data_IF_385817665670
#
_entry.id   IF_385817665670
#
_cell.length_a   1.000
_cell.length_b   1.000
_cell.length_c   1.000
_cell.angle_alpha   90.00
_cell.angle_beta   90.00
_cell.angle_gamma   90.00
#
_symmetry.space_group_name_H-M   'P 1'
#
loop_
_entity.id
_entity.type
_entity.pdbx_description
1 polymer ?
#
# COMPACT_ATOMS: atom_id res chain seq x y z
N UNK A 1 -8.84 1.80 -8.55
CA UNK A 1 -10.19 0.83 -9.25
C UNK A 1 -10.71 0.69 -9.97
N UNK A 2 -11.43 -0.69 -10.63
CA UNK A 2 -11.70 -0.61 -11.99
C UNK A 2 -13.31 -0.19 -12.16
N UNK A 3 -13.89 0.37 -13.55
CA UNK A 3 -14.70 1.28 -13.68
C UNK A 3 -15.54 0.10 -13.97
N UNK A 4 -17.09 0.39 -13.58
CA UNK A 4 -17.84 -0.51 -14.05
C UNK A 4 -18.35 -0.87 -15.55
N UNK A 5 -18.33 -2.26 -16.22
CA UNK A 5 -18.30 -2.74 -17.20
C UNK A 5 -17.03 -2.60 -17.64
N UNK A 6 -15.62 -2.69 -17.24
CA UNK A 6 -14.61 -3.05 -17.95
C UNK A 6 -14.11 -4.32 -18.03
N UNK A 7 -13.33 -5.00 -18.33
CA UNK A 7 -12.77 -6.53 -18.62
C UNK A 7 -11.65 -6.64 -18.74
N UNK A 8 -10.47 -5.80 -18.26
CA UNK A 8 -9.46 -5.90 -18.74
C UNK A 8 -8.70 -7.58 -18.63
N UNK A 9 -7.70 -8.06 -19.19
CA UNK A 9 -7.29 -8.97 -19.37
C UNK A 9 -6.29 -9.76 -18.03
N UNK A 10 -6.02 -9.04 -17.50
CA UNK A 10 -5.42 -8.68 -16.14
C UNK A 10 -5.62 -7.94 -15.42
N UNK A 11 -5.47 -7.95 -14.31
CA UNK A 11 -5.46 -6.92 -12.87
C UNK A 11 -4.79 -7.28 -11.69
N UNK A 12 -4.07 -6.39 -11.31
CA UNK A 12 -3.26 -5.64 -10.50
C UNK A 12 -3.62 -5.25 -9.23
N UNK A 13 -4.16 -5.75 -8.58
CA UNK A 13 -5.36 -4.87 -7.26
C UNK A 13 -4.16 -4.16 -5.92
N UNK A 14 -4.16 -3.37 -5.92
CA UNK A 14 -3.36 -2.15 -4.93
C UNK A 14 -3.61 -3.10 -3.26
N UNK A 15 -4.99 -3.76 -2.83
CA UNK A 15 -5.28 -4.28 -1.33
C UNK A 15 -5.94 -5.53 -2.15
N UNK A 16 -6.01 -7.12 -0.84
CA UNK A 16 -6.92 -8.04 -1.63
C UNK A 16 -8.59 -7.16 -1.47
N UNK A 17 -9.04 -6.81 -0.23
CA UNK A 17 -10.32 -6.23 -0.87
C UNK A 17 -11.21 -5.87 -2.39
N UNK A 18 -10.07 -5.09 -2.90
CA UNK A 18 -9.92 -4.77 -4.50
C UNK A 18 -10.08 -5.87 -5.46
N UNK A 19 -9.40 -7.09 -4.96
CA UNK A 19 -9.43 -8.06 -5.38
C UNK A 19 -10.90 -9.16 -5.58
N UNK A 20 -11.15 -8.50 -4.12
CA UNK A 20 -12.72 -9.91 -3.76
C UNK A 20 -13.62 -9.16 -4.63
N UNK A 21 -13.38 -7.66 -4.83
CA UNK A 21 -14.27 -6.79 -4.97
C UNK A 21 -15.21 -7.42 -6.47
N UNK A 22 -13.99 -7.80 -6.85
CA UNK A 22 -13.94 -7.98 -8.89
C UNK A 22 -13.87 -10.46 -9.27
N UNK A 23 -13.67 -10.91 -7.76
CA UNK A 23 -13.73 -12.26 -7.78
C UNK A 23 -14.30 -13.23 -8.92
N UNK A 24 -15.49 -12.50 -9.14
CA UNK A 24 -16.26 -13.45 -10.32
C UNK A 24 -15.33 -13.53 -11.60
N UNK A 25 -14.53 -12.55 -11.90
CA UNK A 25 -14.22 -12.02 -13.13
C UNK A 25 -12.45 -12.82 -12.73
N UNK A 26 -12.15 -12.48 -11.93
CA UNK A 26 -10.67 -12.93 -11.23
C UNK A 26 -10.39 -13.69 -10.61
N UNK A 27 -10.82 -15.32 -10.74
CA UNK A 27 -10.84 -16.67 -9.69
C UNK A 27 -9.85 -17.00 -8.86
N UNK A 28 -8.50 -17.04 -9.77
CA UNK A 28 -7.49 -17.31 -8.84
C UNK A 28 -6.52 -15.98 -8.75
N UNK A 29 -6.59 -15.21 -7.87
CA UNK A 29 -5.38 -14.32 -7.44
C UNK A 29 -4.45 -14.90 -6.51
N UNK A 30 -2.98 -14.09 -7.18
CA UNK A 30 -1.72 -14.51 -6.60
C UNK A 30 -1.15 -13.49 -5.95
N UNK A 31 -0.92 -13.62 -4.91
CA UNK A 31 -0.10 -12.29 -3.89
C UNK A 31 1.40 -12.12 -4.46
N UNK A 32 1.41 -10.96 -5.10
CA UNK A 32 2.90 -10.49 -5.82
C UNK A 32 3.56 -9.63 -4.65
N UNK A 33 3.27 -9.13 -3.77
CA UNK A 33 4.24 -7.96 -3.06
C UNK A 33 3.10 -7.45 -2.23
N UNK A 34 3.82 -6.39 -1.08
CA UNK A 34 2.98 -5.85 -0.29
C UNK A 34 3.77 -4.63 -0.12
N UNK A 35 2.85 -3.43 0.79
CA UNK A 35 2.90 -2.37 0.52
C UNK A 35 2.33 -1.75 2.22
N UNK A 36 2.96 -0.68 2.77
CA UNK A 36 3.21 -0.88 4.11
C UNK A 36 2.66 0.90 4.72
N UNK A 37 1.60 0.82 5.00
CA UNK A 37 1.38 1.98 5.89
C UNK A 37 2.18 2.33 7.11
N UNK A 38 2.80 3.69 6.76
CA UNK A 38 3.86 3.77 7.90
C UNK A 38 3.13 5.19 7.95
N UNK A 39 3.70 5.96 9.63
CA UNK A 39 4.03 7.55 9.60
C UNK A 39 5.01 7.82 9.09
N UNK A 40 4.62 8.72 8.43
CA UNK A 40 5.84 9.58 7.52
C UNK A 40 6.08 11.14 8.58
N UNK A 41 7.47 11.13 8.84
CA UNK A 41 7.45 12.18 9.52
C UNK A 41 8.90 12.88 9.18
N UNK A 42 9.29 14.32 9.45
CA UNK A 42 10.46 14.81 9.14
C UNK A 42 11.97 14.26 9.69
N UNK A 43 12.60 14.45 8.98
CA UNK A 43 13.78 13.37 9.61
C UNK A 43 14.50 13.71 10.83
N UNK A 44 14.93 13.02 11.73
CA UNK A 44 15.07 13.19 13.02
C UNK A 44 13.53 13.12 14.04
N UNK A 45 12.45 12.46 13.82
CA UNK A 45 11.38 12.88 13.58
C UNK A 45 11.61 13.75 15.41
N UNK A 46 11.24 15.18 14.85
CA UNK A 46 11.22 16.20 15.58
C UNK A 46 10.15 16.43 16.95
N UNK A 47 8.85 15.75 16.73
CA UNK A 47 7.84 15.75 17.61
C UNK A 47 7.85 14.39 18.31
N UNK A 48 9.06 13.30 17.85
CA UNK A 48 8.43 11.70 18.89
C UNK A 48 7.84 11.13 18.60
N UNK A 49 7.22 11.14 16.77
CA UNK A 49 6.52 10.19 17.04
C UNK A 49 6.62 8.64 16.75
N UNK A 50 6.02 7.97 17.59
CA UNK A 50 6.67 6.60 17.47
C UNK A 50 5.56 5.61 17.56
N UNK A 51 4.26 5.42 17.57
CA UNK A 51 3.05 5.35 17.32
C UNK A 51 2.18 5.85 16.38
N UNK A 52 0.77 5.29 16.10
CA UNK A 52 -0.87 6.35 16.10
C UNK A 52 -1.19 6.95 16.63
N UNK A 53 -1.14 6.51 17.94
CA UNK A 53 -2.07 6.80 19.72
C UNK A 53 -0.75 8.35 19.32
N UNK A 54 0.16 8.78 19.18
CA UNK A 54 0.87 10.18 19.25
C UNK A 54 0.42 10.27 18.25
N UNK A 55 -0.18 10.26 17.02
CA UNK A 55 -1.14 10.98 15.55
C UNK A 55 -2.18 12.06 16.81
N UNK A 56 -3.11 11.42 17.98
CA UNK A 56 -3.54 11.92 18.46
C UNK A 56 -3.39 13.42 19.63
N UNK A 57 -1.98 13.66 19.86
CA UNK A 57 -1.69 14.88 20.78
C UNK A 57 -2.02 16.24 19.95
N UNK A 58 -2.69 16.55 20.87
CA UNK A 58 -2.81 18.03 20.53
C UNK A 58 -2.00 19.20 19.96
N UNK A 59 -2.17 19.70 18.69
CA UNK A 59 -0.74 21.02 18.32
C UNK A 59 -0.59 20.04 17.08
N UNK A 60 -1.03 18.74 16.63
CA UNK A 60 0.23 18.05 15.62
C UNK A 60 -0.49 18.38 14.33
N UNK A 61 0.02 18.50 13.50
CA UNK A 61 -0.58 18.73 11.81
C UNK A 61 -0.64 17.48 10.80
N UNK A 62 -1.42 16.59 10.98
CA UNK A 62 -1.65 15.48 10.31
C UNK A 62 -1.72 15.30 9.17
N UNK A 63 -1.73 14.81 8.30
CA UNK A 63 -1.77 14.50 6.62
C UNK A 63 -2.31 12.81 6.45
N UNK A 64 -3.49 12.59 5.84
CA UNK A 64 -4.17 11.58 5.24
C UNK A 64 -4.43 11.38 4.27
N UNK A 65 -4.99 10.57 3.38
CA UNK A 65 -5.46 10.07 2.35
C UNK A 65 -6.98 10.40 2.40
N UNK A 66 -7.45 10.83 1.33
CA UNK A 66 -9.15 10.99 1.61
C UNK A 66 -9.53 9.63 1.14
N UNK A 67 -10.18 9.03 2.35
CA UNK A 67 -10.79 7.94 2.08
C UNK A 67 -11.91 7.59 1.02
N UNK A 68 -12.74 8.72 0.32
CA UNK A 68 -13.58 8.24 -0.91
C UNK A 68 -12.76 8.34 -1.90
N UNK A 69 -11.59 8.70 -2.10
CA UNK A 69 -11.08 9.11 -3.52
C UNK A 69 -9.60 8.28 -3.26
N UNK A 70 -8.75 7.35 -2.73
CA UNK A 70 -7.86 7.04 -2.72
C UNK A 70 -8.18 6.02 -1.99
N UNK A 71 -7.44 4.22 -2.44
CA UNK A 71 -7.33 3.20 -1.38
C UNK A 71 -6.69 3.41 -0.26
N UNK A 72 -5.44 3.71 -0.34
CA UNK A 72 -5.00 4.17 0.57
C UNK A 72 -5.57 5.53 1.59
N UNK A 73 -6.34 5.99 1.48
CA UNK A 73 -7.31 7.02 2.63
C UNK A 73 -8.33 5.97 3.58
N UNK A 74 -8.89 5.22 2.27
CA UNK A 74 -9.87 3.94 3.31
C UNK A 74 -8.91 3.39 4.28
N UNK A 75 -8.06 2.43 3.61
CA UNK A 75 -7.22 1.86 4.58
C UNK A 75 -6.67 2.34 6.24
N UNK A 76 -6.25 3.78 5.67
CA UNK A 76 -5.66 4.37 6.70
C UNK A 76 -6.57 4.33 7.92
N UNK A 77 -8.35 5.34 7.18
CA UNK A 77 -9.59 5.23 8.08
C UNK A 77 -9.81 3.94 8.89
N UNK A 78 -9.53 2.85 8.14
CA UNK A 78 -9.63 1.60 8.84
C UNK A 78 -8.43 1.25 9.97
N UNK A 79 -7.06 1.30 10.05
CA UNK A 79 -5.92 1.04 10.44
C UNK A 79 -6.29 2.22 11.85
N UNK A 80 -7.25 2.93 11.64
CA UNK A 80 -7.26 4.44 12.41
C UNK A 80 -8.76 3.40 13.36
N UNK A 81 -9.47 3.04 13.27
CA UNK A 81 -10.21 2.07 13.66
C UNK A 81 -10.23 1.01 14.59
N UNK A 82 -9.50 0.15 14.11
CA UNK A 82 -8.57 -1.02 14.38
C UNK A 82 -7.54 -0.63 15.68
N UNK A 83 -6.97 0.75 15.20
CA UNK A 83 -6.37 1.10 16.35
C UNK A 83 -7.10 1.84 17.10
N UNK A 84 -8.40 1.74 17.43
CA UNK A 84 -8.95 2.75 18.57
C UNK A 84 -8.81 4.19 18.60
N UNK A 85 -8.12 5.20 17.81
CA UNK A 85 -7.90 6.00 17.74
C UNK A 85 -9.03 6.96 16.88
N UNK A 86 -9.77 6.53 15.95
CA UNK A 86 -10.26 7.33 14.63
C UNK A 86 -10.84 8.64 15.28
N UNK A 87 -11.22 9.16 16.29
CA UNK A 87 -12.09 10.16 16.55
C UNK A 87 -11.32 10.78 17.21
N UNK A 88 -10.07 10.59 17.98
CA UNK A 88 -9.33 11.34 18.67
C UNK A 88 -8.16 11.83 17.62
N UNK A 89 -7.47 11.20 16.79
CA UNK A 89 -6.28 11.62 15.35
C UNK A 89 -7.03 12.20 14.39
N UNK A 90 -8.54 12.75 14.29
CA UNK A 90 -9.40 13.37 12.98
C UNK A 90 -9.32 14.48 13.75
N UNK A 91 -9.66 15.10 15.01
CA UNK A 91 -9.20 16.27 15.16
C UNK A 91 -7.63 17.50 15.07
N UNK A 92 -6.78 16.90 14.86
CA UNK A 92 -5.56 16.64 14.24
C UNK A 92 -5.42 16.96 12.79
N UNK A 93 -6.29 16.13 12.24
CA UNK A 93 -5.91 16.13 10.28
C UNK A 93 -6.54 17.00 9.89
N UNK A 94 -5.40 18.27 9.41
CA UNK A 94 -5.57 19.19 8.94
C UNK A 94 -5.82 19.37 7.26
N UNK A 95 -5.40 18.12 6.95
CA UNK A 95 -5.49 17.85 5.76
C UNK A 95 -5.61 16.14 4.96
N UNK A 96 -6.62 16.18 3.99
CA UNK A 96 -6.74 15.56 2.94
C UNK A 96 -6.89 15.44 1.58
N UNK A 97 -5.98 14.42 1.08
CA UNK A 97 -5.67 14.37 -0.31
C UNK A 97 -6.15 13.35 -1.07
N UNK A 98 -5.97 13.20 -2.37
CA UNK A 98 -6.09 12.06 -3.23
C UNK A 98 -4.98 11.20 -3.24
N UNK A 99 -3.50 11.34 -3.45
CA UNK A 99 -2.18 10.78 -3.45
C UNK A 99 -1.71 10.58 -2.53
N UNK A 100 -0.28 10.10 -2.01
CA UNK A 100 0.16 9.97 -0.81
C UNK A 100 1.32 11.05 -1.61
N UNK A 101 1.73 11.18 -2.51
CA UNK A 101 2.59 11.91 -3.11
C UNK A 101 2.68 13.71 -2.70
N UNK A 102 1.21 14.04 -2.23
CA UNK A 102 0.96 15.54 -1.82
C UNK A 102 1.29 15.12 -0.74
N UNK A 103 1.45 14.48 0.10
CA UNK A 103 1.20 14.07 1.79
C UNK A 103 2.61 14.12 2.15
N UNK A 104 3.59 13.57 1.15
CA UNK A 104 5.00 13.70 1.17
C UNK A 104 5.36 15.32 1.30
N UNK A 105 5.10 15.69 -0.22
CA UNK A 105 5.52 16.89 -0.58
C UNK A 105 4.77 18.41 0.09
N UNK A 106 4.25 17.82 1.06
CA UNK A 106 3.71 18.83 1.94
C UNK A 106 4.37 18.75 3.46
N UNK A 107 4.61 17.39 3.73
CA UNK A 107 6.04 17.08 5.05
C UNK A 107 7.14 17.86 4.39
N UNK A 108 7.46 17.41 3.53
CA UNK A 108 8.67 18.42 3.26
C UNK A 108 8.44 19.68 2.72
N UNK A 109 7.46 20.10 2.85
CA UNK A 109 7.25 21.76 2.50
C UNK A 109 7.04 21.81 4.46
N UNK A 110 7.00 21.68 5.44
CA UNK A 110 6.63 21.60 6.69
C UNK A 110 5.64 22.56 6.90
N UNK A 111 4.64 22.05 5.87
CA UNK A 111 3.13 22.34 6.35
C UNK A 111 2.71 21.11 7.36
N UNK A 112 3.42 20.02 7.24
CA UNK A 112 2.57 18.62 8.10
C UNK A 112 3.73 18.43 9.04
N UNK A 113 3.29 18.32 10.38
CA UNK A 113 4.19 17.51 11.47
C UNK A 113 4.22 15.59 11.39
N UNK A 114 3.44 14.75 10.78
CA UNK A 114 3.08 13.64 10.63
C UNK A 114 2.12 13.04 9.06
N UNK A 115 2.47 12.54 8.32
CA UNK A 115 0.91 11.99 7.47
C UNK A 115 1.61 10.69 7.83
N UNK A 116 0.23 9.67 7.05
CA UNK A 116 -0.18 8.22 7.04
C UNK A 116 0.20 7.96 5.53
N UNK A 117 0.89 7.72 5.21
CA UNK A 117 1.42 6.75 3.37
C UNK A 117 1.68 5.56 3.53
N UNK A 118 1.72 5.51 2.16
CA UNK A 118 2.53 4.23 1.92
C UNK A 118 4.28 4.56 2.04
N UNK A 119 4.88 3.56 2.85
CA UNK A 119 6.28 3.74 2.51
C UNK A 119 6.60 4.12 1.06
N UNK A 120 6.41 3.43 0.05
CA UNK A 120 6.53 3.29 -0.96
C UNK A 120 6.55 4.78 -1.42
N UNK A 121 5.54 5.56 -1.40
CA UNK A 121 5.30 7.11 -1.51
C UNK A 121 6.62 8.17 -0.93
N UNK A 122 7.36 7.21 0.23
CA UNK A 122 8.55 8.01 1.06
C UNK A 122 10.05 7.65 -0.03
N UNK A 123 9.69 6.51 -0.96
CA UNK A 123 10.85 5.96 -1.86
C UNK A 123 11.60 7.22 -2.29
N UNK A 124 13.26 7.16 -2.03
CA UNK A 124 13.96 8.35 -2.71
C UNK A 124 13.95 9.68 -1.75
N UNK A 125 13.07 9.70 -0.77
CA UNK A 125 12.84 10.64 0.03
C UNK A 125 13.44 10.67 1.84
N UNK A 126 14.26 9.40 1.64
CA UNK A 126 14.88 8.68 2.98
C UNK A 126 16.20 9.79 3.63
N UNK A 127 16.12 10.96 2.72
CA UNK A 127 17.59 12.12 3.03
C UNK A 127 16.54 13.10 4.12
N UNK A 128 14.90 13.45 3.70
CA UNK A 128 13.91 14.22 4.26
C UNK A 128 13.32 13.67 5.33
N UNK A 129 12.77 12.39 5.21
CA UNK A 129 11.88 12.28 6.09
C UNK A 129 12.27 10.95 6.73
N UNK A 130 11.57 10.51 7.98
CA UNK A 130 11.93 9.15 8.70
C UNK A 130 10.57 8.62 8.07
N UNK A 131 10.20 7.08 8.66
CA UNK A 131 9.19 6.06 8.51
C UNK A 131 9.15 5.62 9.84
N UNK A 132 7.67 5.88 10.68
CA UNK A 132 7.79 4.62 11.60
C UNK A 132 6.78 3.64 11.38
N UNK A 133 7.31 2.43 11.46
CA UNK A 133 6.25 1.61 11.41
C UNK A 133 5.03 1.33 12.34
N UNK A 134 3.47 1.26 11.87
CA UNK A 134 2.70 1.03 12.06
C UNK A 134 2.67 -0.36 12.72
N UNK A 135 2.77 -1.00 13.99
CA UNK A 135 2.76 -2.10 14.73
C UNK A 135 1.28 -2.56 14.88
N UNK A 136 1.10 -4.00 15.48
CA UNK A 136 0.08 -4.83 15.68
C UNK A 136 -1.37 -4.63 14.75
N UNK A 137 -1.33 -3.68 13.39
CA UNK A 137 -2.76 -3.38 12.89
C UNK A 137 -2.04 -4.23 11.63
N UNK A 138 -3.18 -5.13 11.28
CA UNK A 138 -3.14 -6.13 9.78
C UNK A 138 -3.40 -4.98 8.36
N UNK A 139 -4.75 -4.53 8.73
CA UNK A 139 -4.83 -3.36 7.62
C UNK A 139 -4.21 -3.02 7.45
N UNK A 140 -3.11 -2.01 8.27
CA UNK A 140 -2.32 -1.37 7.50
C UNK A 140 -1.07 -1.56 7.05
N UNK A 141 -0.78 -3.30 6.38
CA UNK A 141 -0.38 -3.52 5.52
C UNK A 141 -1.34 -4.23 4.25
N UNK A 142 -0.98 -3.61 3.14
CA UNK A 142 -1.59 -3.85 1.78
C UNK A 142 -1.19 -4.96 1.05
N UNK A 143 -1.98 -6.00 1.03
CA UNK A 143 -1.49 -7.04 0.06
C UNK A 143 -1.51 -7.07 -1.48
N UNK A 144 -0.92 -6.91 -2.22
CA UNK A 144 -1.03 -6.40 -3.97
C UNK A 144 -1.60 -8.15 -4.67
N UNK A 145 -2.45 -8.43 -4.84
CA UNK A 145 -2.85 -9.68 -6.01
C UNK A 145 -2.64 -9.17 -7.03
N UNK A 146 -2.10 -10.48 -7.99
CA UNK A 146 -2.46 -10.41 -9.35
C UNK A 146 -3.03 -11.36 -10.18
N UNK A 147 -4.35 -11.13 -10.88
CA UNK A 147 -5.22 -12.24 -11.56
C UNK A 147 -5.54 -12.16 -12.97
N UNK A 148 -5.21 -13.46 -13.43
CA UNK A 148 -5.91 -12.88 -15.11
C UNK A 148 -7.23 -13.16 -15.09
N UNK A 149 -7.86 -12.48 -15.38
CA UNK A 149 -9.76 -12.47 -15.92
C UNK A 149 -9.71 -14.13 -16.50
N UNK A 150 -10.97 -14.62 -16.08
CA UNK A 150 -11.52 -15.81 -16.94
C UNK A 150 -11.90 -15.64 -18.20
N UNK A 151 -12.19 -14.52 -18.64
CA UNK A 151 -12.94 -14.36 -19.72
C UNK A 151 -11.20 -13.93 -21.03
N UNK A 152 -10.47 -13.90 -20.72
CA UNK A 152 -9.50 -12.96 -21.56
C UNK A 152 -8.91 -13.87 -22.38
N UNK A 153 -9.13 -13.37 -23.93
CA UNK A 153 -8.82 -13.95 -24.79
C UNK A 153 -6.97 -13.69 -25.06
N UNK A 154 -6.27 -13.62 -24.10
CA UNK A 154 -5.04 -13.27 -24.08
C UNK A 154 -4.03 -13.68 -22.76
N UNK A 155 -4.90 -14.50 -22.37
CA UNK A 155 -4.52 -15.11 -21.05
C UNK A 155 -3.08 -16.09 -21.38
N UNK A 156 -2.32 -16.37 -22.23
CA UNK A 156 -0.98 -16.58 -22.65
C UNK A 156 -0.28 -15.49 -22.38
N UNK A 157 -0.46 -14.34 -22.73
CA UNK A 157 -0.03 -12.71 -22.58
C UNK A 157 0.22 -12.83 -21.46
N UNK A 158 -0.78 -12.63 -20.89
CA UNK A 158 -1.09 -12.13 -19.25
C UNK A 158 0.24 -12.70 -18.58
N UNK A 159 -0.36 -14.07 -18.72
CA UNK A 159 1.19 -15.74 -18.13
C UNK A 159 2.21 -14.60 -17.95
N UNK A 160 2.83 -14.52 -19.64
CA UNK A 160 3.91 -13.66 -20.28
C UNK A 160 4.41 -12.39 -19.17
N UNK A 161 3.14 -11.46 -18.95
CA UNK A 161 3.49 -10.41 -18.54
C UNK A 161 3.75 -10.54 -16.63
N UNK A 162 2.94 -11.58 -16.21
CA UNK A 162 3.14 -11.97 -14.82
C UNK A 162 4.50 -12.73 -14.58
N UNK A 163 5.08 -13.35 -15.58
CA UNK A 163 6.30 -13.93 -15.57
C UNK A 163 7.12 -12.98 -15.75
N UNK A 164 7.19 -11.54 -16.64
CA UNK A 164 7.96 -10.29 -16.50
C UNK A 164 8.20 -9.67 -14.58
N UNK A 165 6.76 -9.44 -14.74
CA UNK A 165 6.77 -9.20 -12.83
C UNK A 165 7.32 -9.92 -12.11
N UNK A 166 7.42 -10.98 -12.14
CA UNK A 166 7.91 -11.92 -11.20
C UNK A 166 9.37 -11.99 -11.67
N UNK A 167 10.26 -11.31 -12.50
CA UNK A 167 11.56 -11.86 -12.57
C UNK A 167 12.44 -10.98 -11.59
N UNK A 168 14.04 -10.92 -11.90
CA UNK A 168 14.53 -10.84 -10.45
C UNK A 168 15.49 -9.01 -10.74
N UNK A 169 15.21 -8.76 -11.99
CA UNK A 169 14.74 -7.56 -12.13
C UNK A 169 13.77 -6.77 -11.61
N UNK A 170 12.57 -6.99 -12.03
CA UNK A 170 11.12 -7.04 -11.18
C UNK A 170 11.09 -6.52 -9.70
N UNK A 171 11.46 -7.52 -9.20
CA UNK A 171 11.63 -7.85 -7.72
C UNK A 171 12.29 -7.07 -7.01
N UNK A 172 13.71 -6.63 -7.51
CA UNK A 172 14.31 -6.05 -7.07
C UNK A 172 14.09 -4.01 -7.34
N UNK A 173 13.55 -3.82 -8.45
CA UNK A 173 12.67 -2.86 -8.71
C UNK A 173 11.50 -2.19 -7.49
N UNK A 174 10.42 -3.09 -7.23
CA UNK A 174 9.73 -3.50 -6.23
C UNK A 174 10.37 -3.15 -4.84
N UNK A 175 11.81 -3.53 -4.20
CA UNK A 175 12.62 -3.36 -3.20
C UNK A 175 12.86 -2.09 -3.37
N UNK A 176 13.33 -1.55 -4.22
CA UNK A 176 13.85 -0.28 -3.96
C UNK A 176 12.64 0.73 -3.98
N UNK A 177 11.82 0.32 -4.46
CA UNK A 177 10.71 1.41 -4.08
C UNK A 177 9.98 1.45 -3.12
N UNK A 178 10.24 0.34 -1.66
CA UNK A 178 9.70 0.05 -0.53
C UNK A 178 8.42 -0.87 -0.77
N UNK A 179 8.16 -1.82 -2.09
CA UNK A 179 7.15 -2.86 -1.29
C UNK A 179 8.04 -3.93 -1.03
N UNK A 180 7.43 -4.75 -0.55
CA UNK A 180 7.94 -6.22 0.19
C UNK A 180 7.63 -7.30 -0.56
N UNK A 181 8.53 -7.96 -1.68
CA UNK A 181 8.27 -9.18 -2.37
C UNK A 181 7.60 -10.51 -1.58
N UNK A 182 6.02 -10.95 -2.29
CA UNK A 182 5.62 -11.93 -1.72
C UNK A 182 5.49 -13.25 -2.53
N UNK A 183 5.91 -13.04 -3.96
CA UNK A 183 5.72 -14.06 -4.60
C UNK A 183 6.76 -15.00 -4.71
N UNK A 184 6.43 -16.33 -4.35
CA UNK A 184 7.85 -17.97 -4.24
C UNK A 184 7.42 -18.74 -4.91
N UNK A 185 7.36 -19.10 -6.63
CA UNK A 185 6.79 -19.91 -6.95
C UNK A 185 7.17 -21.08 -6.23
N UNK A 186 6.05 -22.02 -6.77
CA UNK A 186 5.76 -23.11 -5.71
C UNK A 186 6.98 -24.20 -6.85
N UNK A 187 8.38 -24.89 -5.07
CA UNK A 187 9.18 -25.29 -5.83
C UNK A 187 8.82 -26.30 -6.99
N UNK A 188 8.84 -26.73 -8.20
CA UNK A 188 8.51 -27.80 -8.48
C UNK A 188 9.61 -28.75 -8.17
N UNK A 189 8.75 -30.14 -6.82
CA UNK A 189 9.08 -30.88 -6.62
C UNK A 189 9.33 -31.78 -8.07
N UNK A 190 10.66 -31.91 -8.49
CA UNK A 190 10.97 -32.67 -9.34
C UNK A 190 11.35 -34.15 -8.52
N UNK A 191 10.15 -34.77 -9.02
CA UNK A 191 9.91 -36.23 -8.38
C UNK A 191 11.22 -36.88 -8.77
N UNK A 192 12.27 -37.22 -7.91
CA UNK A 192 13.55 -37.39 -7.88
C UNK A 192 13.13 -39.03 -7.15
N UNK A 193 13.22 -40.04 -8.49
CA UNK A 193 13.01 -41.49 -7.30
C UNK A 193 11.76 -42.41 -7.82
N UNK A 194 11.59 -43.33 -8.21
CA UNK A 194 12.62 -44.67 -8.75
C UNK A 194 12.61 -45.71 -9.95
#
# INVERSE_FOLDING_TARGET
QMKAGQHPDAYFACDTEFMSQVGDLFPEPVDVSQNELVILVQKGNPHHISSLRDLTREGLRVGIGHEKQCAMGWITQNTFKEGGIQQEVMANVTVQTPTGDMLVNQLRAGSLDAAVAYLSNAAGSGEFLDAVQIQGIECATAIQPWAVSKESKYAQTASRLFEAICSAPSQNSFASEGFTWQFSPKSTQVASGQ
#
